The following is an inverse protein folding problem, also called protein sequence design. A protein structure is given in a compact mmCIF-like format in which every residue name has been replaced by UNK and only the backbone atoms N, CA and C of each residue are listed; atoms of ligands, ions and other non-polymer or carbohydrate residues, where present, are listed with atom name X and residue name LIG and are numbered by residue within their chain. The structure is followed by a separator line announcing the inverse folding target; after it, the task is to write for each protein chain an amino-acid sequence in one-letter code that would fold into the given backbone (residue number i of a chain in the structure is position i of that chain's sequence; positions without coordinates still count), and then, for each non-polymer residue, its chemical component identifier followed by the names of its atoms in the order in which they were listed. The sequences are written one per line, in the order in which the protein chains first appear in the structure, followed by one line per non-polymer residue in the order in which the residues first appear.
data_IF_076465383942
#
_entry.id   IF_076465383942
#
_cell.length_a   1.000
_cell.length_b   1.000
_cell.length_c   1.000
_cell.angle_alpha   90.00
_cell.angle_beta   90.00
_cell.angle_gamma   90.00
#
_symmetry.space_group_name_H-M   'P 1'
#
loop_
_entity.id
_entity.type
_entity.pdbx_description
1 polymer ?
#
# COMPACT_ATOMS: atom_id res chain seq x y z
N UNK A 1 -2.59 -9.60 -14.81
CA UNK A 1 -3.54 -9.38 -13.97
C UNK A 1 -2.90 -8.50 -12.76
N UNK A 2 -1.88 -8.06 -12.86
CA UNK A 2 -0.40 -8.42 -11.92
C UNK A 2 -0.03 -6.34 -11.41
N UNK A 3 -1.45 -5.90 -10.67
CA UNK A 3 -1.35 -4.67 -9.83
C UNK A 3 0.17 -4.80 -8.77
N UNK A 4 0.64 -4.02 -7.94
CA UNK A 4 1.62 -3.66 -7.10
C UNK A 4 0.77 -3.73 -6.05
N UNK A 5 1.22 -4.52 -4.84
CA UNK A 5 0.54 -4.30 -3.48
C UNK A 5 1.07 -3.00 -2.79
N UNK A 6 0.46 -1.92 -2.81
CA UNK A 6 0.25 -0.60 -2.27
C UNK A 6 -0.42 -0.30 -1.20
N UNK A 7 -1.61 -0.89 -0.99
CA UNK A 7 -2.00 -0.98 0.23
C UNK A 7 -1.32 -1.12 1.78
N UNK A 8 -1.34 -0.22 2.71
CA UNK A 8 -0.33 -0.47 3.91
C UNK A 8 -1.43 -0.86 4.84
N UNK A 9 -1.69 -2.30 6.05
CA UNK A 9 -2.24 -2.25 7.07
C UNK A 9 -2.15 -2.02 8.39
N UNK A 10 -3.16 -1.02 8.96
CA UNK A 10 -3.02 -0.47 10.51
C UNK A 10 -3.60 -0.96 11.38
N UNK A 11 -3.18 -1.65 12.58
CA UNK A 11 -2.06 -1.29 13.27
C UNK A 11 -0.25 -1.74 12.47
N UNK A 12 -0.52 -2.98 12.02
CA UNK A 12 0.50 -4.13 12.07
C UNK A 12 1.48 -3.51 10.44
N UNK A 13 1.40 -2.35 9.79
CA UNK A 13 1.88 -1.93 8.84
C UNK A 13 2.62 -3.23 7.52
N UNK A 14 1.46 -4.20 7.77
CA UNK A 14 1.99 -4.71 6.22
C UNK A 14 1.48 -4.61 4.84
N UNK A 15 2.11 -4.99 3.95
CA UNK A 15 1.77 -4.45 2.70
C UNK A 15 1.30 -5.29 1.71
N UNK A 16 0.59 -5.71 1.80
CA UNK A 16 -0.27 -7.43 1.31
C UNK A 16 -1.29 -7.34 0.27
N UNK A 17 -1.41 -6.14 -0.07
CA UNK A 17 -3.10 -5.72 -1.86
C UNK A 17 -2.94 -4.39 -2.16
N UNK A 18 -3.18 -4.81 -3.05
CA UNK A 18 -3.50 -3.91 -4.47
C UNK A 18 -4.51 -2.91 -4.18
N UNK A 19 -5.20 -1.55 -4.37
CA UNK A 19 -6.40 -1.01 -4.00
C UNK A 19 -7.62 -1.66 -4.94
N UNK A 20 -7.39 -2.48 -6.70
CA UNK A 20 -8.16 -2.99 -6.88
C UNK A 20 -8.29 -3.97 -6.11
N UNK A 21 -7.88 -4.78 -5.83
CA UNK A 21 -7.97 -6.09 -5.11
C UNK A 21 -8.46 -5.85 -3.72
N UNK A 22 -8.27 -4.61 -2.79
CA UNK A 22 -8.76 -4.34 -1.53
C UNK A 22 -10.87 -4.27 -1.66
N UNK A 23 -10.88 -3.76 -3.08
CA UNK A 23 -12.79 -3.58 -2.87
C UNK A 23 -13.22 -4.52 -3.25
N UNK A 24 -12.62 -5.56 -4.52
CA UNK A 24 -13.22 -7.01 -4.44
C UNK A 24 -13.07 -7.61 -3.06
N UNK A 25 -12.08 -7.24 -2.45
CA UNK A 25 -12.17 -8.36 -1.02
C UNK A 25 -13.19 -7.57 0.11
N UNK A 26 -13.29 -6.49 0.37
CA UNK A 26 -14.05 -6.08 0.95
C UNK A 26 -15.51 -6.02 0.39
N UNK A 27 -16.13 -5.79 -0.98
CA UNK A 27 -17.46 -6.44 -1.50
C UNK A 27 -17.57 -7.85 -1.03
N UNK A 28 -16.66 -9.21 -1.20
CA UNK A 28 -17.06 -10.06 -0.67
C UNK A 28 -17.17 -10.20 0.88
N UNK A 29 -16.17 -9.83 1.34
CA UNK A 29 -16.79 -9.87 3.00
C UNK A 29 -17.89 -8.93 3.35
N UNK A 30 -18.38 -7.99 3.03
CA UNK A 30 -19.95 -7.43 3.14
C UNK A 30 -20.57 -8.10 2.73
N UNK A 31 -20.44 -9.17 1.61
CA UNK A 31 -22.05 -9.55 1.28
C UNK A 31 -21.73 -11.21 2.29
N UNK A 32 -20.25 -11.90 2.29
CA UNK A 32 -20.53 -12.52 3.43
C UNK A 32 -20.33 -12.38 4.99
N UNK A 33 -20.81 -11.38 5.65
CA UNK A 33 -21.26 -10.79 6.46
C UNK A 33 -19.52 -10.61 7.46
N UNK A 34 -18.58 -11.47 6.47
CA UNK A 34 -16.86 -11.38 7.26
C UNK A 34 -16.12 -10.28 7.86
N UNK A 35 -17.12 -9.26 8.42
CA UNK A 35 -16.12 -8.12 8.87
C UNK A 35 -15.91 -8.46 10.61
N UNK A 36 -14.82 -8.24 11.07
CA UNK A 36 -13.85 -7.04 10.28
C UNK A 36 -12.85 -8.07 9.87
N UNK A 37 -12.09 -7.19 8.90
CA UNK A 37 -10.83 -7.85 7.92
C UNK A 37 -9.60 -7.98 8.84
N UNK A 38 -8.80 -9.06 9.32
CA UNK A 38 -7.52 -9.71 9.50
C UNK A 38 -6.60 -9.42 8.50
N UNK A 39 -5.48 -9.23 9.01
CA UNK A 39 -3.88 -9.19 8.14
C UNK A 39 -3.55 -10.60 7.51
N UNK A 40 -3.35 -10.84 6.82
CA UNK A 40 -3.22 -11.90 5.79
C UNK A 40 -1.81 -12.72 6.28
N UNK A 41 -0.59 -12.01 6.62
CA UNK A 41 0.58 -11.83 7.57
C UNK A 41 0.84 -12.30 8.71
N UNK A 42 0.27 -11.12 9.75
CA UNK A 42 -0.14 -11.37 10.94
C UNK A 42 -1.10 -11.65 11.60
N UNK A 43 -2.54 -11.52 11.28
CA UNK A 43 -4.05 -12.07 11.73
C UNK A 43 -4.34 -11.28 12.90
N UNK A 44 -3.77 -9.93 12.95
CA UNK A 44 -4.07 -8.95 13.32
C UNK A 44 -5.75 -7.75 12.91
N UNK A 45 -6.28 -7.76 13.52
CA UNK A 45 -7.50 -6.92 12.62
C UNK A 45 -6.93 -5.49 12.09
N UNK A 46 -7.85 -5.67 10.87
CA UNK A 46 -7.06 -3.96 10.20
C UNK A 46 -8.47 -3.35 10.66
N UNK A 47 -7.49 -1.93 10.95
CA UNK A 47 -8.48 -1.00 11.79
C UNK A 47 -8.64 0.40 10.57
N UNK A 48 -7.49 0.30 9.95
CA UNK A 48 -7.56 1.33 8.82
C UNK A 48 -6.64 0.82 7.75
N UNK A 49 -6.82 1.34 6.61
CA UNK A 49 -6.10 0.87 5.44
C UNK A 49 -5.41 2.17 4.85
N UNK A 50 -3.94 2.35 4.89
CA UNK A 50 -3.25 3.70 4.04
C UNK A 50 -2.69 3.45 2.85
N UNK A 51 -3.28 4.40 1.66
CA UNK A 51 -2.33 4.02 0.53
C UNK A 51 -1.15 5.28 0.45
N UNK A 52 -0.18 4.64 0.28
CA UNK A 52 1.03 5.56 0.09
C UNK A 52 0.76 6.94 -1.36
N UNK A 53 0.70 7.62 -0.58
CA UNK A 53 0.34 8.79 -1.63
C UNK A 53 1.87 8.90 -2.34
N UNK A 54 1.24 8.60 -3.66
CA UNK A 54 2.62 8.24 -4.73
C UNK A 54 1.95 9.98 -5.24
N UNK A 55 2.95 11.00 -5.19
CA UNK A 55 3.10 12.40 -5.67
C UNK A 55 3.08 11.88 -7.17
N UNK A 56 2.40 12.24 -7.60
CA UNK A 56 2.13 12.07 -9.61
C UNK A 56 2.79 13.51 -10.26
N UNK A 57 4.17 13.27 -10.10
CA UNK A 57 5.07 14.44 -9.86
C UNK A 57 5.04 14.17 -11.81
N UNK A 58 4.20 15.10 -12.47
CA UNK A 58 4.21 15.47 -13.94
C UNK A 58 5.87 16.06 -14.13
N UNK A 59 6.38 15.20 -14.99
CA UNK A 59 7.91 15.35 -15.44
C UNK A 59 8.83 16.36 -15.63
N UNK A 60 8.40 17.57 -14.91
CA UNK A 60 9.06 18.62 -14.46
C UNK A 60 9.76 19.38 -12.85
N UNK A 61 8.69 18.80 -11.72
CA UNK A 61 8.60 18.95 -11.07
C UNK A 61 8.78 18.23 -9.73
N UNK A 62 9.70 17.52 -10.10
CA UNK A 62 10.45 16.51 -8.69
C UNK A 62 11.04 17.26 -7.81
N UNK A 63 10.23 17.63 -6.99
CA UNK A 63 10.47 18.44 -5.56
C UNK A 63 9.65 18.16 -4.22
N UNK A 64 9.83 17.49 -3.49
CA UNK A 64 10.24 17.46 -2.20
C UNK A 64 8.64 16.75 -1.20
N UNK A 65 9.07 15.61 -0.69
CA UNK A 65 8.50 15.20 0.34
C UNK A 65 6.90 15.36 0.62
N UNK A 66 6.52 13.91 1.36
CA UNK A 66 6.19 13.56 2.70
C UNK A 66 5.96 11.86 2.92
N UNK A 67 7.44 11.61 3.45
CA UNK A 67 7.16 10.40 4.04
C UNK A 67 7.82 10.09 5.54
N UNK A 68 7.52 10.91 6.66
CA UNK A 68 8.15 10.83 7.75
C UNK A 68 7.34 10.11 8.46
N UNK A 69 7.86 8.63 9.03
CA UNK A 69 7.80 8.27 10.18
C UNK A 69 7.54 6.47 9.66
N UNK A 70 8.81 6.25 10.13
CA UNK A 70 8.66 4.36 10.49
C UNK A 70 8.92 2.89 9.83
N UNK A 71 10.19 2.71 10.01
CA UNK A 71 10.62 1.50 9.65
C UNK A 71 9.51 0.88 7.93
N UNK A 72 10.71 0.86 7.09
CA UNK A 72 10.88 -0.54 6.63
C UNK A 72 11.64 -0.61 5.48
N UNK A 73 12.49 -0.42 4.20
CA UNK A 73 12.74 -0.42 3.07
C UNK A 73 12.45 0.29 1.92
N UNK A 74 12.12 1.10 1.29
CA UNK A 74 11.97 2.01 0.19
C UNK A 74 13.22 0.86 -1.12
N UNK A 75 12.53 0.81 -2.06
CA UNK A 75 13.16 0.74 -3.37
C UNK A 75 13.89 1.41 -4.12
N UNK A 76 15.38 1.37 -4.21
CA UNK A 76 16.38 1.82 -4.74
C UNK A 76 15.87 2.05 -6.50
N UNK A 77 15.99 3.00 -6.77
CA UNK A 77 15.99 3.89 -8.21
C UNK A 77 17.16 3.32 -8.87
N UNK A 78 17.19 2.74 -9.62
CA UNK A 78 18.07 2.06 -10.52
C UNK A 78 19.62 3.12 -10.75
N UNK A 79 20.62 3.12 -10.81
CA UNK A 79 22.04 3.79 -11.14
C UNK A 79 21.55 4.22 -12.39
N UNK A 80 21.25 5.72 -12.91
CA UNK A 80 21.57 6.43 -13.78
C UNK A 80 23.29 5.94 -14.71
N UNK A 81 23.70 4.89 -15.54
CA UNK A 81 24.65 5.54 -16.15
C UNK A 81 24.22 5.79 -17.31
N UNK A 82 25.55 7.42 -17.34
CA UNK A 82 25.65 8.24 -18.48
C UNK A 82 26.76 7.35 -18.99
N UNK A 83 26.79 7.74 -20.34
CA UNK A 83 27.74 7.15 -21.29
C UNK A 83 28.02 8.07 -22.53
#
# INVERSE_FOLDING_TARGET
MNAKATMETHPCGHRVICRKCFIKTIQVAVAQRCLPLKCVICRTRILKLRQPAYIKVSSSMLQKLRWSDGHSKSPKPARIYAK
#
